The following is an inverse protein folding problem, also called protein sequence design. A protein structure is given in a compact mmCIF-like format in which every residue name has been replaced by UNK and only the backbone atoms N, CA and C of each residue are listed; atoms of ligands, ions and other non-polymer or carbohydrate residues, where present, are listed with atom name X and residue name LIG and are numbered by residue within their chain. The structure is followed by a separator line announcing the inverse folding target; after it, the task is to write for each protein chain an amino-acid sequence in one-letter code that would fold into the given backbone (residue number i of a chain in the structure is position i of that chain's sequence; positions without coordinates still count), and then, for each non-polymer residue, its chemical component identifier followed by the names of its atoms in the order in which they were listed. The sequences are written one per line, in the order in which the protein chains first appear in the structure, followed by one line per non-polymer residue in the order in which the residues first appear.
data_IF_025725786014
#
_entry.id   IF_025725786014
#
_cell.length_a   1.000
_cell.length_b   1.000
_cell.length_c   1.000
_cell.angle_alpha   90.00
_cell.angle_beta   90.00
_cell.angle_gamma   90.00
#
_symmetry.space_group_name_H-M   'P 1'
#
loop_
_entity.id
_entity.type
_entity.pdbx_description
1 polymer ?
#
# COMPACT_ATOMS: atom_id res chain seq x y z
N UNK A 1 9.13 1.61 -10.90
CA UNK A 1 9.58 0.91 -9.86
C UNK A 1 8.66 0.50 -8.69
N UNK A 2 7.57 -0.51 -7.99
CA UNK A 2 6.40 -0.75 -7.91
C UNK A 2 6.36 -0.97 -6.37
N UNK A 3 7.86 -0.91 -5.93
CA UNK A 3 8.12 -0.82 -4.57
C UNK A 3 7.83 0.91 -3.73
N UNK A 4 8.55 1.37 -5.03
CA UNK A 4 8.85 3.06 -4.70
C UNK A 4 7.05 3.70 -4.21
N UNK A 5 6.37 3.15 -4.90
CA UNK A 5 4.73 3.64 -4.72
C UNK A 5 3.94 2.87 -4.13
N UNK A 6 4.48 1.82 -3.39
CA UNK A 6 4.35 1.49 -1.82
C UNK A 6 4.52 1.96 -1.08
N UNK A 7 5.76 2.44 -0.61
CA UNK A 7 6.48 3.15 0.45
C UNK A 7 5.46 4.29 0.60
N UNK A 8 5.26 5.45 -1.03
CA UNK A 8 4.52 6.25 -1.11
C UNK A 8 3.63 6.66 -0.53
N UNK A 9 2.50 5.18 -0.76
CA UNK A 9 1.30 4.93 -0.53
C UNK A 9 1.06 4.69 1.34
N UNK A 10 2.55 4.41 1.63
CA UNK A 10 2.32 4.12 3.51
C UNK A 10 2.67 5.23 3.92
N UNK A 11 3.31 6.24 3.28
CA UNK A 11 3.56 7.46 3.92
C UNK A 11 2.47 8.20 3.93
N UNK A 12 1.64 8.69 2.91
CA UNK A 12 0.65 9.23 3.19
C UNK A 12 -0.30 8.97 3.79
N UNK A 13 -0.71 7.28 4.12
CA UNK A 13 -1.62 6.87 5.48
C UNK A 13 -0.82 7.06 6.46
N UNK A 14 0.39 7.27 6.84
CA UNK A 14 0.78 7.17 8.14
C UNK A 14 0.35 9.05 8.33
N UNK A 15 0.77 9.76 7.31
CA UNK A 15 0.88 10.92 7.34
C UNK A 15 -0.94 11.77 7.83
N UNK A 16 -1.81 10.48 7.25
CA UNK A 16 -3.23 11.27 7.37
C UNK A 16 -4.07 10.09 8.53
N UNK A 17 -2.89 9.54 9.42
CA UNK A 17 -3.30 9.02 10.49
C UNK A 17 -4.52 7.46 10.17
N UNK A 18 -4.22 7.00 9.10
CA UNK A 18 -5.23 6.03 9.01
C UNK A 18 -4.34 4.86 9.22
N UNK A 19 -5.83 3.43 9.37
CA UNK A 19 -4.31 2.32 9.31
C UNK A 19 -4.64 1.56 8.03
N UNK A 20 -3.18 1.04 8.26
CA UNK A 20 -2.74 0.39 7.30
C UNK A 20 -2.01 -0.97 7.45
N UNK A 21 -1.80 -1.89 6.50
CA UNK A 21 -1.25 -2.58 6.59
C UNK A 21 -0.04 -3.18 5.35
N UNK A 22 0.88 -4.10 5.28
CA UNK A 22 1.84 -4.42 4.11
C UNK A 22 1.82 -6.04 4.40
N UNK A 23 1.96 -6.64 3.26
CA UNK A 23 2.08 -7.74 2.91
C UNK A 23 3.02 -8.06 2.15
N UNK A 24 3.73 -9.04 2.62
CA UNK A 24 4.87 -9.52 2.09
C UNK A 24 4.73 -10.77 1.72
N UNK A 25 5.68 -11.09 0.28
CA UNK A 25 5.55 -12.08 -0.01
C UNK A 25 5.98 -13.70 1.06
N UNK A 26 5.47 -14.28 0.86
CA UNK A 26 5.80 -15.48 1.63
C UNK A 26 6.92 -16.19 1.40
N UNK A 27 7.66 -16.22 -0.16
CA UNK A 27 8.06 -17.11 -0.68
C UNK A 27 8.15 -17.96 -1.77
N UNK A 28 6.43 -17.31 -1.75
CA UNK A 28 6.11 -18.37 -2.96
C UNK A 28 5.80 -17.84 -4.44
N UNK A 29 6.71 -16.65 -4.54
CA UNK A 29 6.92 -16.47 -6.01
C UNK A 29 8.08 -16.54 -6.25
N UNK A 30 8.62 -15.63 -7.28
CA UNK A 30 10.12 -16.11 -7.97
C UNK A 30 11.20 -14.76 -7.41
N UNK A 31 9.88 -13.93 -6.75
CA UNK A 31 10.59 -12.57 -5.92
C UNK A 31 11.19 -13.00 -4.68
N UNK A 32 12.40 -11.91 -4.59
CA UNK A 32 13.22 -12.83 -3.25
C UNK A 32 12.43 -12.42 -2.31
N UNK A 33 12.52 -13.36 -1.27
CA UNK A 33 11.75 -13.48 -0.10
C UNK A 33 11.80 -12.20 1.06
N UNK A 34 10.38 -11.80 1.45
CA UNK A 34 10.84 -10.73 1.98
C UNK A 34 10.34 -8.99 0.89
N UNK A 35 10.32 -9.43 0.26
CA UNK A 35 9.67 -8.26 -0.70
C UNK A 35 7.87 -8.13 -0.42
N UNK A 36 7.94 -6.41 0.19
CA UNK A 36 6.44 -5.89 -0.21
C UNK A 36 5.90 -6.47 -1.48
N UNK A 37 4.58 -6.95 -1.52
CA UNK A 37 4.03 -7.35 -2.90
C UNK A 37 2.53 -6.40 -2.44
N UNK A 38 2.25 -5.79 -1.71
CA UNK A 38 0.82 -5.19 -1.78
C UNK A 38 0.54 -4.74 -0.30
N UNK A 39 -0.25 -3.34 -0.40
CA UNK A 39 -0.13 -2.38 0.82
C UNK A 39 -2.01 -2.16 0.88
N UNK A 40 -2.38 -2.53 2.06
CA UNK A 40 -3.88 -2.35 2.63
C UNK A 40 -4.32 -0.95 3.04
N UNK A 41 -5.11 0.21 3.00
CA UNK A 41 -5.50 1.51 3.94
C UNK A 41 -6.86 1.25 4.33
N UNK A 42 -7.57 1.46 5.60
CA UNK A 42 -8.49 1.66 5.99
C UNK A 42 -8.65 0.70 7.36
N UNK A 43 -9.80 0.20 7.74
CA UNK A 43 -10.78 0.69 7.02
C UNK A 43 -11.08 2.47 7.52
N UNK A 44 -11.44 3.11 6.40
CA UNK A 44 -11.42 4.88 6.51
C UNK A 44 -12.46 5.35 5.72
N UNK A 45 -12.71 6.67 6.19
CA UNK A 45 -13.92 7.05 5.62
C UNK A 45 -13.30 7.84 3.35
N UNK A 46 -13.95 7.15 2.86
CA UNK A 46 -13.64 7.07 0.92
C UNK A 46 -13.08 8.69 0.93
N UNK A 47 -13.56 9.80 1.31
CA UNK A 47 -12.86 10.78 0.81
C UNK A 47 -11.36 10.88 1.44
N UNK A 48 -10.78 9.94 2.42
CA UNK A 48 -10.11 9.90 2.84
C UNK A 48 -8.79 8.98 2.31
N UNK A 49 -9.15 7.84 1.83
CA UNK A 49 -8.55 6.60 1.32
C UNK A 49 -8.30 7.08 -0.44
N UNK A 50 -9.25 8.26 -1.13
CA UNK A 50 -9.13 8.56 -2.19
C UNK A 50 -7.97 9.41 -2.44
N UNK A 51 -7.88 10.38 -1.27
CA UNK A 51 -6.67 11.16 -1.24
C UNK A 51 -5.13 10.83 -1.27
N UNK A 52 -5.11 8.91 -0.96
CA UNK A 52 -3.98 8.50 -1.42
C UNK A 52 -3.98 7.48 -2.41
N UNK A 53 -5.14 6.77 -2.75
CA UNK A 53 -5.16 5.71 -3.83
C UNK A 53 -5.89 6.36 -5.47
N UNK A 54 -6.44 7.40 -5.20
CA UNK A 54 -7.78 7.80 -6.30
C UNK A 54 -6.80 8.25 -7.25
N UNK A 55 -5.61 8.62 -7.78
CA UNK A 55 -5.09 8.09 -8.89
C UNK A 55 -4.56 7.07 -9.54
N UNK A 56 -4.67 6.08 -8.65
CA UNK A 56 -3.84 4.74 -8.61
C UNK A 56 -4.95 3.98 -9.65
N UNK A 57 -4.33 3.22 -10.86
CA UNK A 57 -5.42 2.30 -11.44
C UNK A 57 -5.77 1.34 -10.84
N UNK A 58 -7.18 1.00 -10.98
CA UNK A 58 -7.64 -0.33 -10.57
C UNK A 58 -7.13 -1.23 -11.61
N UNK A 59 -6.56 -2.28 -10.87
CA UNK A 59 -6.08 -3.64 -11.23
C UNK A 59 -6.44 -5.02 -12.67
#
# INVERSE_FOLDING_TARGET
SGIKELQEVKRHAIDLDLPWSEVTDAGHTQIAPGTVTCISIGPAPENLIDKITGNLKLL
#
